data_IF_987861754753
#
_entry.id   IF_987861754753
#
_cell.length_a   1.000
_cell.length_b   1.000
_cell.length_c   1.000
_cell.angle_alpha   90.00
_cell.angle_beta   90.00
_cell.angle_gamma   90.00
#
_symmetry.space_group_name_H-M   'P 1'
#
loop_
_entity.id
_entity.type
_entity.pdbx_description
1 polymer ?
#
# COMPACT_ATOMS: atom_id res chain seq x y z
N UNK A 1 21.74 20.71 2.56
CA UNK A 1 21.78 19.11 2.81
C UNK A 1 20.39 18.49 2.95
N UNK A 2 19.49 17.56 2.46
CA UNK A 2 18.59 17.00 3.11
C UNK A 2 18.94 16.56 4.46
N UNK A 3 17.83 16.45 5.60
CA UNK A 3 17.95 15.92 6.87
C UNK A 3 17.74 14.57 6.49
N UNK A 4 18.38 13.64 6.86
CA UNK A 4 17.65 11.96 7.12
C UNK A 4 16.52 11.71 7.59
N UNK A 5 15.39 11.46 7.16
CA UNK A 5 14.31 11.10 7.58
C UNK A 5 14.44 9.97 8.57
N UNK A 6 14.14 10.53 10.37
CA UNK A 6 13.77 9.08 11.15
C UNK A 6 13.53 8.18 10.22
N UNK A 7 14.21 7.10 11.12
CA UNK A 7 13.85 6.03 10.65
C UNK A 7 12.13 5.99 11.14
N UNK A 8 11.29 5.01 10.39
CA UNK A 8 9.99 4.84 10.66
C UNK A 8 9.19 3.85 11.61
N UNK A 9 9.23 4.29 12.71
CA UNK A 9 9.01 3.16 13.83
C UNK A 9 7.72 2.04 13.46
N UNK A 10 7.26 2.23 12.46
CA UNK A 10 6.24 0.96 11.90
C UNK A 10 6.57 -0.40 12.17
N UNK A 11 5.86 -1.46 12.60
CA UNK A 11 6.19 -3.01 12.38
C UNK A 11 6.88 -3.18 11.41
N UNK A 12 6.12 -2.58 10.12
CA UNK A 12 6.12 -3.27 9.02
C UNK A 12 7.60 -2.57 8.22
N UNK A 13 8.32 -1.32 8.49
CA UNK A 13 9.15 -1.10 8.38
C UNK A 13 10.48 -1.71 8.61
N UNK A 14 10.29 -2.92 9.46
CA UNK A 14 11.56 -2.81 10.27
C UNK A 14 12.16 -3.76 9.11
N UNK A 15 13.50 -3.93 9.00
CA UNK A 15 14.69 -4.69 8.40
C UNK A 15 14.44 -6.09 8.57
N UNK A 16 13.62 -6.89 7.21
CA UNK A 16 13.70 -8.25 7.36
C UNK A 16 14.41 -9.12 6.41
N UNK A 17 14.65 -8.66 5.15
CA UNK A 17 15.50 -9.35 4.35
C UNK A 17 16.64 -8.30 4.02
N UNK A 18 17.75 -9.67 3.55
CA UNK A 18 19.20 -9.49 3.39
C UNK A 18 18.69 -8.96 1.73
N UNK A 19 19.02 -7.71 1.22
CA UNK A 19 19.75 -7.28 0.22
C UNK A 19 21.28 -6.68 -0.32
N UNK A 20 21.37 -6.46 -1.76
CA UNK A 20 22.77 -5.95 -2.04
C UNK A 20 23.06 -4.96 -1.46
N UNK A 21 22.25 -4.18 -0.73
CA UNK A 21 22.37 -3.24 -0.47
C UNK A 21 22.04 -3.04 1.00
N UNK A 22 22.25 -4.41 1.70
CA UNK A 22 21.96 -4.10 3.26
C UNK A 22 20.63 -4.57 3.64
N UNK A 23 20.09 -4.73 5.18
CA UNK A 23 19.14 -5.36 5.29
C UNK A 23 18.23 -4.27 4.86
N UNK A 24 16.77 -4.90 4.26
CA UNK A 24 15.87 -3.86 3.64
C UNK A 24 14.53 -4.45 4.67
N UNK A 25 13.24 -3.82 4.83
CA UNK A 25 11.95 -4.31 4.94
C UNK A 25 11.54 -4.87 3.90
N UNK A 26 10.60 -5.93 3.92
CA UNK A 26 9.93 -6.74 2.98
C UNK A 26 8.38 -6.94 3.36
N UNK A 27 7.70 -6.70 2.93
CA UNK A 27 6.08 -6.76 3.78
C UNK A 27 4.89 -6.89 2.37
N UNK A 28 5.64 -7.74 1.82
CA UNK A 28 4.87 -8.28 0.36
C UNK A 28 3.88 -9.22 0.97
N UNK A 29 3.71 -10.04 1.77
CA UNK A 29 2.32 -10.26 2.09
C UNK A 29 1.63 -9.98 3.19
N UNK A 30 2.15 -8.85 3.46
CA UNK A 30 0.95 -7.58 4.77
C UNK A 30 -0.73 -6.93 4.51
N UNK A 31 -0.35 -7.11 2.76
CA UNK A 31 -1.70 -6.79 1.94
C UNK A 31 -2.51 -8.12 2.00
N UNK A 32 -2.05 -9.34 1.80
CA UNK A 32 -2.43 -10.78 1.79
C UNK A 32 -2.97 -10.91 3.96
N UNK A 33 -2.37 -10.88 4.53
CA UNK A 33 -2.36 -11.13 5.72
C UNK A 33 -3.89 -9.31 6.14
N UNK A 34 -3.71 -8.99 5.75
CA UNK A 34 -4.91 -7.70 6.18
C UNK A 34 -6.21 -8.05 5.14
N UNK A 35 -6.37 -9.09 4.20
CA UNK A 35 -7.03 -9.44 3.55
C UNK A 35 -7.89 -10.31 4.00
N UNK A 36 -6.98 -11.68 4.75
CA UNK A 36 -7.22 -12.39 5.27
C UNK A 36 -8.14 -12.36 6.75
N UNK A 37 -7.69 -11.73 7.14
CA UNK A 37 -7.76 -10.91 9.12
C UNK A 37 -9.21 -10.13 8.72
N UNK A 38 -9.57 -9.71 7.30
CA UNK A 38 -10.64 -9.07 7.35
C UNK A 38 -12.24 -9.81 6.60
N UNK A 39 -11.79 -10.40 6.62
CA UNK A 39 -12.43 -11.48 5.94
C UNK A 39 -13.41 -12.38 6.87
N UNK A 40 -12.50 -12.60 8.22
CA UNK A 40 -12.14 -13.63 9.42
C UNK A 40 -13.01 -12.55 10.63
N UNK A 41 -12.74 -11.31 10.27
CA UNK A 41 -13.84 -10.30 11.00
C UNK A 41 -14.68 -9.30 10.75
N UNK A 42 -15.07 -9.79 9.58
CA UNK A 42 -16.00 -9.64 8.59
C UNK A 42 -15.94 -7.95 8.50
N UNK A 43 -14.79 -7.26 7.96
CA UNK A 43 -14.69 -6.15 7.81
C UNK A 43 -14.25 -5.80 6.25
N UNK A 44 -14.05 -4.06 6.43
CA UNK A 44 -13.64 -3.77 4.64
C UNK A 44 -12.28 -4.51 4.91
N UNK A 45 -12.04 -4.84 3.51
CA UNK A 45 -10.40 -5.07 2.68
C UNK A 45 -10.09 -3.77 2.73
N UNK A 46 -8.57 -3.34 3.08
CA UNK A 46 -7.92 -1.73 2.61
C UNK A 46 -7.55 -1.92 1.13
N UNK A 47 -7.06 -2.85 0.82
CA UNK A 47 -6.93 -2.84 -0.96
C UNK A 47 -8.00 -3.55 -1.34
N UNK A 48 -8.98 -2.79 -1.37
CA UNK A 48 -10.54 -3.37 -2.07
C UNK A 48 -10.08 -3.59 -4.02
N UNK A 49 -11.44 -3.86 -4.40
CA UNK A 49 -10.95 -4.50 -6.11
C UNK A 49 -11.27 -2.85 -6.28
N UNK A 50 -11.99 -1.67 -5.79
CA UNK A 50 -12.36 -0.44 -6.48
C UNK A 50 -11.07 0.72 -5.96
N UNK A 51 -10.09 0.54 -5.17
CA UNK A 51 -8.86 1.03 -4.42
C UNK A 51 -8.31 0.53 -5.48
N UNK A 52 -8.05 -0.69 -6.53
CA UNK A 52 -7.20 -1.41 -7.21
C UNK A 52 -7.17 -1.12 -8.34
N UNK A 53 -8.52 -0.78 -9.21
CA UNK A 53 -9.30 -0.31 -9.94
C UNK A 53 -8.90 0.95 -10.40
N UNK A 54 -8.95 1.97 -9.40
CA UNK A 54 -8.57 3.21 -9.54
C UNK A 54 -6.93 3.30 -9.70
N UNK A 55 -6.44 3.05 -8.95
CA UNK A 55 -4.83 3.01 -9.22
C UNK A 55 -4.21 2.30 -10.93
N UNK A 56 -5.08 1.31 -11.31
CA UNK A 56 -4.69 0.97 -12.58
C UNK A 56 -5.43 2.52 -13.53
N UNK A 57 -6.36 2.96 -13.48
CA UNK A 57 -7.22 3.64 -14.04
C UNK A 57 -5.76 5.39 -13.86
N UNK A 58 -5.63 5.85 -12.57
CA UNK A 58 -5.07 6.82 -12.84
C UNK A 58 -3.60 6.01 -13.96
N UNK A 59 -2.94 4.94 -13.74
CA UNK A 59 -2.02 5.22 -14.27
C UNK A 59 -1.60 4.58 -15.91
N UNK A 60 -2.96 4.41 -16.02
CA UNK A 60 -3.68 3.74 -17.60
C UNK A 60 -4.04 5.79 -18.47
N UNK A 61 -4.49 6.90 -17.25
CA UNK A 61 -4.49 7.91 -17.55
C UNK A 61 -3.74 8.90 -17.68
N UNK A 62 -2.74 8.77 -17.34
CA UNK A 62 -1.42 8.81 -16.88
C UNK A 62 -1.15 8.79 -18.39
N UNK A 63 -0.46 7.68 -18.81
CA UNK A 63 0.23 7.28 -19.98
C UNK A 63 -0.87 7.36 -21.10
N UNK A 64 -2.28 7.47 -21.42
CA UNK A 64 -2.79 8.80 -22.18
C UNK A 64 -2.81 9.67 -22.30
N UNK A 65 -2.48 10.23 -21.02
CA UNK A 65 -2.41 11.89 -21.15
C UNK A 65 -0.63 12.05 -22.25
N UNK A 66 -0.10 11.64 -21.66
CA UNK A 66 1.07 11.91 -22.10
C UNK A 66 1.47 11.33 -23.96
N UNK A 67 0.46 10.36 -24.22
CA UNK A 67 -0.22 10.15 -25.71
C UNK A 67 -0.28 11.05 -26.65
N UNK A 68 -1.74 11.68 -25.96
CA UNK A 68 -2.56 12.24 -26.12
C UNK A 68 -2.35 13.95 -26.23
N UNK A 69 -1.30 14.64 -25.52
CA UNK A 69 -0.56 15.39 -25.17
C UNK A 69 -1.83 16.47 -24.62
N UNK A 70 -2.66 15.87 -23.62
CA UNK A 70 -4.07 16.57 -23.13
C UNK A 70 -4.32 16.02 -21.04
N UNK A 71 -5.24 16.72 -20.74
CA UNK A 71 -5.07 16.14 -19.90
C UNK A 71 -6.54 15.27 -19.85
N UNK A 72 -6.53 14.30 -18.95
CA UNK A 72 -7.38 12.90 -18.82
C UNK A 72 -8.11 13.15 -17.94
N UNK A 73 -9.72 12.83 -17.87
CA UNK A 73 -10.22 12.80 -16.37
C UNK A 73 -10.21 11.45 -15.89
N UNK A 74 -10.55 11.43 -14.86
CA UNK A 74 -10.11 9.79 -13.94
C UNK A 74 -11.60 9.66 -13.75
N UNK A 75 -12.29 8.30 -14.28
CA UNK A 75 -13.24 8.36 -14.33
C UNK A 75 -13.79 7.24 -12.66
N UNK A 76 -12.83 6.54 -12.70
CA UNK A 76 -13.11 5.31 -11.25
C UNK A 76 -12.65 6.70 -9.92
N UNK A 77 -13.14 5.90 -9.27
CA UNK A 77 -13.24 6.83 -7.96
C UNK A 77 -13.47 5.96 -6.52
N UNK A 78 -12.91 5.79 -5.60
CA UNK A 78 -12.48 5.51 -4.28
C UNK A 78 -12.22 6.25 -3.33
N UNK A 79 -12.93 5.54 -2.35
CA UNK A 79 -12.55 5.99 -0.73
C UNK A 79 -11.13 5.77 -0.28
N UNK A 80 -10.60 6.95 0.64
CA UNK A 80 -9.36 6.22 0.91
C UNK A 80 -9.72 5.34 2.36
N UNK A 81 -9.05 4.07 2.13
CA UNK A 81 -8.45 3.45 3.60
C UNK A 81 -8.59 4.01 4.46
N UNK A 82 -8.81 3.30 6.06
CA UNK A 82 -8.04 3.51 7.07
C UNK A 82 -6.26 3.07 7.30
N UNK A 83 -5.67 4.37 7.95
CA UNK A 83 -4.38 3.42 7.97
C UNK A 83 -3.86 2.24 8.53
N UNK A 84 -3.38 0.95 8.70
CA UNK A 84 -2.64 0.15 9.34
C UNK A 84 -2.02 1.02 10.41
N UNK A 85 -2.63 0.81 11.49
CA UNK A 85 -2.17 1.65 12.26
C UNK A 85 -1.07 0.52 13.14
N UNK A 86 -0.04 1.06 13.96
CA UNK A 86 0.92 0.13 15.01
C UNK A 86 -0.01 -1.12 16.09
N UNK A 87 -1.19 -1.04 16.02
CA UNK A 87 -1.48 -2.35 16.81
C UNK A 87 -1.94 -2.77 15.91
N UNK A 88 -2.37 -2.82 14.74
CA UNK A 88 -3.26 -3.48 13.96
C UNK A 88 -1.75 -4.43 13.23
N UNK A 89 -0.92 -3.65 12.90
CA UNK A 89 -0.10 -3.96 12.63
C UNK A 89 0.99 -5.23 12.71
N UNK A 90 0.80 -4.98 14.38
CA UNK A 90 1.75 -5.61 15.31
C UNK A 90 0.74 -7.20 15.50
N UNK A 91 -0.56 -7.10 15.35
CA UNK A 91 -1.68 -8.02 15.06
C UNK A 91 -1.46 -8.87 13.80
N UNK A 92 -0.87 -8.49 12.26
CA UNK A 92 -0.90 -9.33 11.66
C UNK A 92 0.18 -10.40 11.50
N UNK A 93 1.18 -9.89 12.03
CA UNK A 93 2.88 -10.06 12.89
C UNK A 93 3.05 -11.11 13.39
N UNK A 94 1.57 -11.49 14.35
CA UNK A 94 1.69 -12.33 15.43
C UNK A 94 1.49 -14.00 14.88
N UNK A 95 2.52 -14.76 14.75
CA UNK A 95 2.26 -16.00 14.87
C UNK A 95 1.51 -16.85 15.61
#
# INVERSE_FOLDING_TARGET
KAKPVKAWAHPLGNPNQKHAQGMMANYRTAGLADMAVAILENRDIRCSLERALHGVDIMVSILRSGEEKKFIDIESRCSRPDALGIKEAKSLLRK
#
